data_IF_755907948377
#
_entry.id   IF_755907948377
#
_cell.length_a   1.000
_cell.length_b   1.000
_cell.length_c   1.000
_cell.angle_alpha   90.00
_cell.angle_beta   90.00
_cell.angle_gamma   90.00
#
_symmetry.space_group_name_H-M   'P 1'
#
loop_
_entity.id
_entity.type
_entity.pdbx_description
1 polymer ?
#
# COMPACT_ATOMS: atom_id res chain seq x y z
N UNK A 1 -43.33 -67.65 -1.55
CA UNK A 1 -44.03 -67.23 -2.37
C UNK A 1 -42.73 -66.36 -3.19
N UNK A 2 -42.49 -66.57 -4.52
CA UNK A 2 -41.83 -65.73 -4.96
C UNK A 2 -41.61 -63.99 -5.29
N UNK A 3 -40.27 -63.72 -5.26
CA UNK A 3 -39.59 -62.35 -5.37
C UNK A 3 -39.18 -61.95 -6.40
N UNK A 4 -39.54 -61.14 -7.01
CA UNK A 4 -39.13 -61.19 -8.50
C UNK A 4 -38.45 -59.99 -8.45
N UNK A 5 -37.25 -60.07 -8.82
CA UNK A 5 -35.82 -59.40 -9.07
C UNK A 5 -35.86 -58.38 -10.29
N UNK A 6 -35.92 -57.22 -10.07
CA UNK A 6 -36.07 -56.26 -11.36
C UNK A 6 -34.73 -55.57 -11.75
N UNK A 7 -33.85 -56.48 -12.89
CA UNK A 7 -32.26 -55.84 -12.69
C UNK A 7 -32.90 -54.27 -13.95
N UNK A 8 -32.38 -53.15 -13.48
CA UNK A 8 -32.12 -52.46 -14.03
C UNK A 8 -30.78 -52.32 -14.78
N UNK A 9 -30.98 -52.16 -16.13
CA UNK A 9 -29.65 -51.80 -17.07
C UNK A 9 -28.88 -50.42 -16.95
N UNK A 10 -27.74 -50.36 -16.54
CA UNK A 10 -27.13 -48.57 -16.62
C UNK A 10 -26.46 -48.63 -18.17
N UNK A 11 -27.26 -47.74 -18.57
CA UNK A 11 -26.39 -47.88 -19.62
C UNK A 11 -24.80 -46.82 -19.77
N UNK A 12 -23.94 -47.23 -19.79
CA UNK A 12 -22.62 -46.25 -19.98
C UNK A 12 -22.74 -45.69 -20.66
N UNK A 13 -22.35 -44.21 -20.76
CA UNK A 13 -22.61 -42.95 -21.07
C UNK A 13 -20.66 -43.31 -22.03
N UNK A 14 -21.09 -43.06 -23.15
CA UNK A 14 -19.21 -42.56 -23.87
C UNK A 14 -19.01 -41.40 -23.58
N UNK A 15 -17.65 -41.66 -23.04
CA UNK A 15 -16.74 -40.30 -22.58
C UNK A 15 -16.26 -39.43 -23.84
N UNK A 16 -16.93 -38.04 -23.91
CA UNK A 16 -17.05 -37.05 -24.42
C UNK A 16 -15.53 -36.74 -24.70
N UNK A 17 -14.88 -37.02 -26.09
CA UNK A 17 -13.77 -36.25 -26.45
C UNK A 17 -13.39 -34.79 -25.78
N UNK A 18 -13.10 -34.43 -25.06
CA UNK A 18 -12.25 -32.53 -24.92
C UNK A 18 -11.54 -32.44 -26.31
N UNK A 19 -11.96 -31.36 -27.16
CA UNK A 19 -11.40 -31.11 -28.22
C UNK A 19 -10.28 -30.35 -27.33
N UNK A 20 -9.02 -30.16 -27.86
CA UNK A 20 -7.68 -29.64 -27.04
C UNK A 20 -7.49 -28.32 -27.91
N UNK A 21 -8.14 -27.32 -27.24
CA UNK A 21 -7.90 -25.70 -27.67
C UNK A 21 -6.64 -25.98 -28.26
N UNK A 22 -5.93 -25.70 -29.67
CA UNK A 22 -4.98 -25.25 -29.91
C UNK A 22 -4.66 -24.25 -29.21
N UNK A 23 -3.28 -24.29 -28.73
CA UNK A 23 -2.51 -23.69 -28.21
C UNK A 23 -2.49 -22.02 -29.35
N UNK A 24 -2.74 -20.84 -28.29
CA UNK A 24 -2.43 -19.33 -29.53
C UNK A 24 -1.16 -19.72 -29.45
N UNK A 25 -0.77 -19.44 -30.97
CA UNK A 25 0.64 -19.09 -30.97
C UNK A 25 1.12 -17.92 -30.04
N UNK A 26 2.37 -18.47 -29.47
CA UNK A 26 3.45 -17.46 -28.69
C UNK A 26 3.43 -15.64 -29.46
N UNK A 27 3.44 -14.90 -28.64
CA UNK A 27 3.23 -13.73 -29.30
C UNK A 27 5.03 -13.44 -29.54
N UNK A 28 5.11 -13.19 -30.42
CA UNK A 28 6.51 -12.79 -31.16
C UNK A 28 7.90 -12.31 -29.94
N UNK A 29 8.75 -13.43 -29.56
CA UNK A 29 9.84 -12.79 -28.71
C UNK A 29 10.46 -11.51 -28.97
N UNK A 30 9.98 -10.13 -28.00
CA UNK A 30 10.92 -8.94 -28.17
C UNK A 30 12.74 -9.66 -28.34
N UNK A 31 13.37 -8.52 -29.07
CA UNK A 31 14.58 -9.23 -29.67
C UNK A 31 15.35 -7.97 -28.41
N UNK A 32 16.68 -8.39 -28.30
CA UNK A 32 17.13 -8.21 -27.32
C UNK A 32 17.74 -6.79 -27.55
N UNK A 33 17.64 -6.46 -29.35
CA UNK A 33 18.05 -5.07 -30.19
C UNK A 33 16.83 -4.16 -29.17
N UNK A 34 15.44 -4.64 -29.74
CA UNK A 34 14.63 -4.00 -29.40
C UNK A 34 14.53 -3.53 -27.72
N UNK A 35 14.81 -4.31 -27.05
CA UNK A 35 14.66 -4.30 -25.33
C UNK A 35 15.64 -3.42 -25.21
N UNK A 36 17.14 -3.24 -25.85
CA UNK A 36 18.19 -2.26 -25.54
C UNK A 36 18.05 -1.04 -25.41
N UNK A 37 17.19 -0.81 -26.76
CA UNK A 37 16.95 0.41 -26.94
C UNK A 37 15.80 1.12 -26.25
N UNK A 38 14.72 0.38 -25.68
CA UNK A 38 13.40 0.83 -25.37
C UNK A 38 14.40 1.08 -23.96
N UNK A 39 15.30 0.00 -23.04
CA UNK A 39 15.38 0.76 -21.86
C UNK A 39 16.10 1.51 -21.73
N UNK A 40 17.28 1.94 -22.75
CA UNK A 40 18.19 3.24 -23.34
C UNK A 40 17.05 4.47 -22.85
N UNK A 41 16.32 4.43 -24.10
CA UNK A 41 15.06 5.84 -24.00
C UNK A 41 14.36 5.84 -23.09
N UNK A 42 14.31 4.37 -21.87
CA UNK A 42 13.15 4.92 -20.96
C UNK A 42 14.45 5.51 -19.27
N UNK A 43 15.16 5.18 -19.50
CA UNK A 43 16.01 5.79 -18.42
C UNK A 43 16.42 6.97 -18.95
N UNK A 44 17.16 7.93 -20.21
CA UNK A 44 17.37 9.22 -20.74
C UNK A 44 15.77 9.56 -19.79
N UNK A 45 14.32 9.32 -20.34
CA UNK A 45 13.60 9.95 -20.14
C UNK A 45 13.10 10.51 -18.83
N UNK A 46 13.52 9.07 -17.96
CA UNK A 46 13.81 9.54 -16.40
C UNK A 46 14.78 10.22 -15.92
N UNK A 47 15.73 10.51 -16.63
CA UNK A 47 17.09 11.69 -15.72
C UNK A 47 16.75 13.05 -16.29
N UNK A 48 16.44 12.89 -17.89
CA UNK A 48 15.92 14.41 -18.68
C UNK A 48 14.39 15.04 -18.39
N UNK A 49 13.49 14.07 -17.63
CA UNK A 49 12.28 14.65 -17.47
C UNK A 49 12.18 15.84 -16.78
N UNK A 50 11.68 17.07 -17.02
CA UNK A 50 11.01 18.17 -16.70
C UNK A 50 10.14 17.76 -15.57
N UNK A 51 9.49 16.95 -15.61
CA UNK A 51 8.45 16.84 -14.42
C UNK A 51 9.26 16.68 -13.19
N UNK A 52 8.48 17.38 -11.76
CA UNK A 52 8.90 17.34 -10.88
C UNK A 52 7.63 17.84 -9.87
N UNK A 53 7.48 18.16 -8.61
CA UNK A 53 6.38 18.29 -8.03
C UNK A 53 6.51 19.66 -8.11
N UNK A 54 4.71 19.65 -8.34
CA UNK A 54 3.49 20.73 -8.73
C UNK A 54 3.66 21.21 -7.08
N UNK A 55 3.37 22.42 -6.83
CA UNK A 55 2.85 23.20 -5.10
C UNK A 55 4.26 22.51 -4.20
N UNK A 56 5.57 22.60 -4.76
CA UNK A 56 6.25 22.12 -3.92
C UNK A 56 6.57 22.34 -2.61
N UNK A 57 6.03 23.68 -1.96
CA UNK A 57 5.71 24.15 -0.80
C UNK A 57 4.81 23.70 -0.07
N UNK A 58 3.98 23.38 -0.43
CA UNK A 58 3.49 22.19 0.79
C UNK A 58 4.05 21.32 0.79
N UNK A 59 5.34 21.06 0.93
CA UNK A 59 6.63 19.60 1.32
C UNK A 59 7.17 20.52 2.44
N UNK A 60 7.41 22.18 2.60
CA UNK A 60 7.98 23.03 2.87
C UNK A 60 7.72 22.21 5.02
N UNK A 61 6.75 21.49 5.06
CA UNK A 61 6.49 21.22 6.80
C UNK A 61 7.54 19.96 6.54
N UNK A 62 7.57 19.23 6.27
CA UNK A 62 7.92 18.01 5.71
C UNK A 62 9.47 18.12 5.59
N UNK A 63 9.93 19.00 5.03
CA UNK A 63 11.42 19.72 4.48
C UNK A 63 12.19 19.37 6.37
N UNK A 64 10.83 20.61 7.51
CA UNK A 64 11.81 20.97 8.26
C UNK A 64 11.37 19.80 9.38
N UNK A 65 10.93 18.79 9.27
CA UNK A 65 11.07 17.66 9.84
C UNK A 65 12.54 16.62 9.83
N UNK A 66 12.75 16.66 8.34
CA UNK A 66 13.82 15.99 7.40
C UNK A 66 15.10 16.55 8.44
N UNK A 67 15.08 18.02 8.48
CA UNK A 67 16.03 19.05 8.51
C UNK A 67 16.48 19.12 10.16
N UNK A 68 14.93 19.04 10.79
CA UNK A 68 15.62 18.61 12.62
C UNK A 68 15.46 17.57 12.93
N UNK A 69 15.98 16.63 12.06
CA UNK A 69 16.58 15.24 12.15
C UNK A 69 15.38 14.57 13.60
N UNK A 70 15.88 13.64 14.00
CA UNK A 70 14.60 13.17 15.41
C UNK A 70 13.68 11.98 14.07
N UNK A 71 12.64 11.89 15.07
CA UNK A 71 11.62 10.65 14.68
C UNK A 71 10.65 11.17 13.29
N UNK A 72 10.99 11.21 12.27
CA UNK A 72 9.90 11.05 11.23
C UNK A 72 9.63 9.81 10.59
N UNK A 73 7.98 10.07 10.36
CA UNK A 73 7.08 9.05 10.29
C UNK A 73 6.56 9.51 8.46
N UNK A 74 6.32 8.62 7.35
CA UNK A 74 6.44 8.53 5.97
C UNK A 74 4.58 7.70 5.93
N UNK A 75 3.73 8.16 6.14
CA UNK A 75 2.60 7.02 5.50
C UNK A 75 2.13 7.16 4.11
N UNK A 76 2.45 6.12 3.32
CA UNK A 76 2.24 5.73 1.91
C UNK A 76 1.04 5.34 1.69
N UNK A 77 -0.16 5.49 1.31
CA UNK A 77 -1.24 5.11 0.95
C UNK A 77 -1.69 4.69 -0.04
N UNK A 78 -1.95 4.08 -1.20
CA UNK A 78 -2.31 3.71 -2.25
C UNK A 78 -2.71 2.46 -2.80
N UNK A 79 -2.88 1.70 -4.01
CA UNK A 79 -3.50 0.57 -4.99
C UNK A 79 -2.60 -0.62 -5.05
N UNK A 80 -2.75 -0.90 -5.70
CA UNK A 80 -1.75 -2.47 -5.91
C UNK A 80 -0.02 -1.97 -6.58
N UNK A 81 -0.11 -0.74 -6.72
CA UNK A 81 1.71 -0.23 -7.03
C UNK A 81 2.13 0.13 -5.93
N UNK A 82 1.66 0.40 -4.87
CA UNK A 82 2.03 0.76 -3.42
C UNK A 82 2.34 -0.79 -2.43
N UNK A 83 0.84 -1.49 -3.02
CA UNK A 83 0.95 -2.71 -2.19
C UNK A 83 2.24 -3.39 -2.47
N UNK A 84 2.61 -3.74 -3.87
CA UNK A 84 3.50 -4.35 -4.04
C UNK A 84 4.86 -4.50 -3.12
N UNK A 85 4.69 -2.98 -2.87
CA UNK A 85 6.13 -2.83 -1.55
C UNK A 85 7.92 -2.61 -2.36
N UNK A 86 7.51 -2.55 -3.77
CA UNK A 86 8.72 -2.52 -5.03
C UNK A 86 9.12 -1.04 -4.80
N UNK A 87 8.65 -0.26 -5.02
CA UNK A 87 8.94 1.37 -5.07
C UNK A 87 8.73 1.57 -3.46
N UNK A 88 7.80 1.59 -3.22
CA UNK A 88 8.03 2.39 -1.77
C UNK A 88 9.28 1.28 -0.45
N UNK A 89 9.35 0.45 -1.14
CA UNK A 89 10.71 -0.36 0.00
C UNK A 89 11.81 -0.09 -0.64
N UNK A 90 12.02 0.77 -1.70
CA UNK A 90 13.33 1.55 -2.62
C UNK A 90 13.01 3.06 -2.05
N UNK A 91 12.22 3.46 -1.99
CA UNK A 91 12.18 5.03 -1.63
C UNK A 91 12.25 4.96 0.17
N UNK A 92 12.04 3.48 1.05
CA UNK A 92 12.36 3.47 2.63
C UNK A 92 14.00 3.16 2.37
N UNK A 93 14.46 2.38 1.29
CA UNK A 93 16.10 2.11 1.72
C UNK A 93 16.95 3.67 1.34
N UNK A 94 16.01 4.39 0.28
CA UNK A 94 17.21 5.57 0.22
C UNK A 94 16.69 6.38 1.41
N UNK A 95 15.59 6.69 1.76
CA UNK A 95 15.17 7.97 2.72
C UNK A 95 16.16 7.45 4.09
N UNK A 96 15.82 6.17 4.12
CA UNK A 96 16.91 5.67 5.61
C UNK A 96 18.37 5.64 5.54
N UNK A 97 18.73 5.31 4.67
CA UNK A 97 19.91 5.82 4.19
C UNK A 97 20.41 7.30 4.24
N UNK A 98 19.82 7.98 3.70
CA UNK A 98 20.00 9.50 3.87
C UNK A 98 19.53 10.28 5.43
N UNK A 99 18.49 9.78 5.66
CA UNK A 99 17.85 10.48 7.02
C UNK A 99 17.99 9.55 8.49
N UNK A 100 18.53 8.47 8.02
CA UNK A 100 18.84 7.83 9.25
C UNK A 100 17.61 6.51 9.12
N UNK A 101 18.04 5.25 10.05
CA UNK A 101 17.17 4.15 9.75
C UNK A 101 16.29 4.13 10.88
N UNK A 102 14.70 4.77 10.84
CA UNK A 102 13.97 4.72 11.86
C UNK A 102 13.28 3.02 12.50
N UNK A 103 13.90 2.17 11.31
CA UNK A 103 13.10 0.61 11.24
C UNK A 103 11.76 0.78 10.41
N UNK A 104 11.09 -0.52 10.75
CA UNK A 104 10.18 -0.81 9.40
C UNK A 104 8.55 0.08 9.86
N UNK A 105 8.63 0.75 11.20
CA UNK A 105 7.56 1.68 11.24
C UNK A 105 6.09 0.57 11.06
N UNK A 106 4.79 1.19 10.67
CA UNK A 106 3.55 -0.19 10.46
C UNK A 106 3.74 -0.56 9.40
N UNK A 107 3.29 -2.10 10.23
CA UNK A 107 3.33 -3.29 9.16
C UNK A 107 1.87 -3.80 9.78
N UNK A 108 1.00 -4.49 8.93
CA UNK A 108 -0.37 -4.97 9.13
C UNK A 108 -0.02 -6.40 10.00
N UNK A 109 -0.93 -7.08 10.70
CA UNK A 109 -0.70 -8.23 11.71
C UNK A 109 -1.15 -9.11 10.91
N UNK A 110 -0.55 -10.17 11.19
CA UNK A 110 -0.79 -11.62 10.04
C UNK A 110 -0.05 -11.15 8.72
N UNK A 111 -1.13 -11.77 7.84
CA UNK A 111 -1.40 -11.83 6.16
C UNK A 111 -2.57 -11.53 6.01
N UNK A 112 -3.17 -10.53 6.03
CA UNK A 112 -4.70 -10.09 5.77
C UNK A 112 -4.96 -10.15 4.81
N UNK A 113 -4.12 -10.66 3.88
CA UNK A 113 -4.31 -11.44 2.38
C UNK A 113 -3.29 -12.09 1.60
N UNK A 114 -3.37 -13.10 0.64
CA UNK A 114 -2.78 -13.60 0.31
C UNK A 114 -1.69 -13.22 -0.46
N UNK A 115 -1.16 -11.69 -1.16
CA UNK A 115 -0.42 -11.17 -1.81
C UNK A 115 0.06 -9.89 -0.88
N UNK A 116 -0.31 -9.93 0.50
CA UNK A 116 0.27 -9.14 1.41
C UNK A 116 2.16 -9.25 1.41
N UNK A 117 2.90 -8.29 1.60
CA UNK A 117 4.12 -8.42 1.44
C UNK A 117 4.34 -7.00 1.89
N UNK A 118 5.69 -7.37 2.66
CA UNK A 118 6.63 -6.08 3.45
C UNK A 118 7.84 -6.18 2.80
N UNK A 119 9.06 -5.75 2.33
CA UNK A 119 10.36 -6.58 2.02
C UNK A 119 10.90 -6.77 3.58
N UNK A 120 10.96 -5.30 4.28
CA UNK A 120 11.62 -5.17 5.43
C UNK A 120 10.96 -6.27 6.66
N UNK A 121 9.67 -6.60 6.75
CA UNK A 121 9.52 -7.64 7.85
C UNK A 121 9.11 -8.96 7.44
N UNK A 122 8.69 -9.66 8.01
CA UNK A 122 8.16 -10.90 7.80
C UNK A 122 7.13 -11.15 8.76
N UNK A 123 5.79 -11.18 8.42
CA UNK A 123 4.38 -11.51 8.76
C UNK A 123 4.18 -12.49 8.58
N UNK A 124 3.17 -13.38 9.50
CA UNK A 124 3.10 -14.73 9.55
C UNK A 124 1.26 -14.59 10.34
N UNK A 125 0.54 -15.52 10.04
CA UNK A 125 -0.65 -15.70 10.60
C UNK A 125 -1.09 -17.27 10.66
N UNK A 126 -1.73 -17.71 11.73
CA UNK A 126 -3.00 -19.30 11.68
C UNK A 126 -4.34 -18.96 10.49
N UNK A 127 -4.44 -19.97 10.85
CA UNK A 127 -5.43 -19.95 9.03
C UNK A 127 -6.99 -19.40 9.86
N UNK A 128 -7.30 -18.92 10.96
CA UNK A 128 -8.53 -18.09 11.54
C UNK A 128 -8.85 -17.03 11.91
N UNK A 129 -8.16 -15.97 10.70
CA UNK A 129 -8.09 -14.86 11.22
C UNK A 129 -9.09 -14.27 9.88
N UNK A 130 -10.30 -13.29 10.20
CA UNK A 130 -10.72 -12.86 9.03
C UNK A 130 -10.27 -11.38 8.54
N UNK A 131 -9.99 -11.25 7.93
CA UNK A 131 -9.69 -9.53 7.09
C UNK A 131 -11.19 -8.63 6.78
N UNK A 132 -10.73 -7.54 7.34
CA UNK A 132 -11.44 -6.60 7.00
C UNK A 132 -11.24 -5.47 6.55
N UNK A 133 -12.02 -4.28 5.85
CA UNK A 133 -11.74 -3.30 4.85
C UNK A 133 -11.04 -3.58 3.67
N UNK A 134 -10.69 -4.70 2.77
CA UNK A 134 -9.87 -4.95 2.05
C UNK A 134 -11.01 -4.52 0.53
N UNK A 135 -12.08 -5.04 0.54
CA UNK A 135 -13.08 -4.73 -0.24
C UNK A 135 -14.38 -4.73 -0.44
N UNK A 136 -14.80 -4.53 0.99
CA UNK A 136 -16.04 -4.21 1.18
C UNK A 136 -16.78 -2.94 1.65
N UNK A 137 -17.98 -2.67 1.04
CA UNK A 137 -19.08 -1.44 1.23
C UNK A 137 -19.66 -1.59 2.19
N UNK A 138 -19.47 -2.68 3.43
CA UNK A 138 -20.33 -3.22 4.03
C UNK A 138 -19.64 -3.83 5.61
N UNK A 139 -18.63 -3.06 5.41
CA UNK A 139 -18.13 -3.17 6.98
C UNK A 139 -18.55 -1.94 7.89
N UNK A 140 -17.84 -2.18 9.07
CA UNK A 140 -17.77 -0.81 10.46
C UNK A 140 -17.31 0.17 10.04
N UNK A 141 -15.93 -0.48 9.43
CA UNK A 141 -15.24 1.17 8.65
C UNK A 141 -14.08 1.02 10.07
N UNK A 142 -13.89 0.11 11.02
CA UNK A 142 -12.90 -0.01 12.27
C UNK A 142 -11.94 -0.83 11.65
N UNK A 143 -11.09 -0.19 11.26
CA UNK A 143 -9.62 -0.96 10.21
C UNK A 143 -8.18 -0.44 10.50
N UNK A 144 -8.36 0.87 11.89
CA UNK A 144 -7.18 1.73 12.17
C UNK A 144 -6.81 2.30 11.14
N UNK A 145 -5.19 2.16 11.01
CA UNK A 145 -4.01 3.33 10.35
C UNK A 145 -4.21 2.91 8.61
N UNK A 146 -4.34 1.47 8.67
CA UNK A 146 -3.92 0.80 7.18
C UNK A 146 -5.17 0.53 6.16
N UNK A 147 -6.83 1.14 7.12
CA UNK A 147 -7.12 0.53 6.49
C UNK A 147 -8.15 -0.66 6.03
N UNK A 148 -7.39 -1.81 6.95
CA UNK A 148 -7.46 -3.37 7.16
C UNK A 148 -7.49 -3.70 8.56
N UNK A 149 -8.18 -4.74 8.78
CA UNK A 149 -7.84 -5.24 9.92
C UNK A 149 -7.86 -6.92 10.18
N UNK A 150 -7.51 -7.52 11.26
CA UNK A 150 -7.96 -8.63 10.69
C UNK A 150 -8.72 -8.93 12.66
N UNK A 151 -9.88 -10.00 12.64
CA UNK A 151 -10.43 -10.57 13.49
C UNK A 151 -10.56 -12.32 13.70
N UNK A 152 -10.87 -12.54 15.26
CA UNK A 152 -11.15 -14.06 15.38
C UNK A 152 -11.59 -13.62 16.74
N UNK A 153 -12.38 -15.09 16.96
CA UNK A 153 -13.04 -15.36 18.24
C UNK A 153 -12.38 -16.78 18.49
N UNK A 154 -11.27 -17.22 17.78
CA UNK A 154 -10.82 -18.57 18.16
C UNK A 154 -9.68 -18.75 19.44
N UNK A 155 -10.13 -19.57 20.41
CA UNK A 155 -8.76 -19.48 20.93
C UNK A 155 -7.90 -19.98 20.52
N UNK A 156 -6.09 -19.53 21.04
CA UNK A 156 -4.93 -20.41 20.60
C UNK A 156 -4.62 -19.65 18.86
N UNK A 157 -5.35 -18.95 18.40
CA UNK A 157 -5.07 -18.41 16.90
C UNK A 157 -3.75 -17.43 17.39
N UNK A 158 -2.96 -17.78 16.23
CA UNK A 158 -1.44 -16.65 16.53
C UNK A 158 -1.42 -15.91 15.11
N UNK A 159 -0.22 -14.17 15.29
CA UNK A 159 0.30 -13.56 14.67
C UNK A 159 1.47 -13.74 15.18
N UNK A 160 2.61 -13.62 14.23
CA UNK A 160 4.20 -13.62 14.64
C UNK A 160 4.67 -12.31 13.12
N UNK A 161 5.62 -11.75 13.70
CA UNK A 161 6.50 -10.94 13.38
C UNK A 161 7.83 -10.80 13.42
N UNK A 162 8.54 -10.80 12.61
CA UNK A 162 9.88 -11.17 12.53
C UNK A 162 10.29 -9.74 11.77
N UNK A 163 10.95 -8.65 13.17
CA UNK A 163 11.48 -7.38 12.80
C UNK A 163 12.55 -7.13 13.85
N UNK A 164 13.01 -5.81 13.47
CA UNK A 164 14.43 -5.39 14.03
C UNK A 164 13.97 -4.04 14.82
N UNK A 165 14.72 -3.53 15.86
CA UNK A 165 14.80 -2.49 17.17
C UNK A 165 14.38 -2.59 18.31
N UNK A 166 14.38 -1.85 18.74
CA UNK A 166 14.17 -1.49 20.57
C UNK A 166 12.47 -1.37 20.70
N UNK A 167 11.91 -0.63 19.85
CA UNK A 167 10.71 -0.52 19.77
C UNK A 167 9.56 -1.45 19.28
N UNK A 168 8.55 -1.96 20.23
CA UNK A 168 7.43 -2.60 20.04
C UNK A 168 5.91 -2.01 20.09
N UNK A 169 5.11 -1.58 19.19
CA UNK A 169 3.60 -1.34 19.73
C UNK A 169 2.94 -2.37 18.87
N UNK A 170 1.96 -2.79 19.73
CA UNK A 170 0.55 -3.43 19.29
C UNK A 170 -0.65 -2.52 19.16
N UNK A 171 -1.10 -2.56 17.45
CA UNK A 171 -2.11 -1.51 17.65
C UNK A 171 -3.75 -2.58 17.33
N UNK A 172 -4.45 -2.68 18.01
CA UNK A 172 -5.45 -3.41 17.96
C UNK A 172 -6.94 -2.05 18.42
N UNK A 173 -8.00 -3.11 18.44
CA UNK A 173 -9.29 -2.26 18.89
C UNK A 173 -9.46 -2.74 19.81
N UNK A 174 -9.59 -1.69 20.76
CA UNK A 174 -10.53 -1.86 22.13
C UNK A 174 -11.71 -2.08 22.10
N UNK A 175 -12.47 -2.99 22.65
CA UNK A 175 -13.87 -3.08 22.74
C UNK A 175 -14.80 -3.54 23.69
N UNK A 176 -15.97 -3.84 24.49
CA UNK A 176 -16.61 -4.59 25.41
C UNK A 176 -16.70 -5.82 25.35
N UNK A 177 -16.01 -6.45 26.02
CA UNK A 177 -15.88 -7.76 25.86
C UNK A 177 -15.13 -8.43 24.89
N UNK A 178 -13.83 -7.52 24.67
CA UNK A 178 -12.96 -8.18 24.20
C UNK A 178 -12.14 -8.61 24.64
N UNK A 179 -11.09 -9.64 24.15
CA UNK A 179 -10.55 -10.98 24.48
C UNK A 179 -9.23 -10.56 24.60
N UNK A 180 -7.97 -12.05 25.23
CA UNK A 180 -7.13 -11.54 25.88
C UNK A 180 -6.46 -11.87 24.95
N UNK A 181 -5.05 -11.59 24.66
CA UNK A 181 -3.34 -11.83 23.63
C UNK A 181 -2.21 -12.38 24.82
N UNK A 182 -2.01 -13.54 24.22
CA UNK A 182 -0.52 -13.27 24.93
C UNK A 182 0.44 -12.93 23.81
N UNK A 183 1.55 -11.84 24.50
CA UNK A 183 2.36 -11.55 23.57
C UNK A 183 3.95 -12.74 24.20
N UNK A 184 4.73 -12.85 23.25
CA UNK A 184 5.81 -13.72 23.56
C UNK A 184 7.30 -13.13 22.47
N UNK A 185 8.31 -12.82 23.09
CA UNK A 185 9.57 -12.72 21.86
C UNK A 185 9.91 -14.42 21.69
N UNK A 186 10.32 -14.73 20.92
CA UNK A 186 10.44 -16.25 20.76
C UNK A 186 9.56 -16.91 21.46
N UNK A 187 10.13 -17.98 22.21
CA UNK A 187 9.36 -19.03 23.51
C UNK A 187 9.71 -18.50 24.74
N UNK A 188 9.70 -16.67 25.23
CA UNK A 188 9.64 -15.99 26.10
C UNK A 188 8.57 -15.42 26.11
N UNK A 189 7.12 -15.13 27.50
CA UNK A 189 6.37 -14.59 27.18
C UNK A 189 6.54 -13.14 27.99
N UNK A 190 6.35 -12.43 27.57
CA UNK A 190 6.16 -10.98 27.73
C UNK A 190 5.41 -10.06 28.51
N UNK A 191 3.98 -10.88 27.78
CA UNK A 191 3.27 -10.01 28.69
C UNK A 191 1.79 -10.64 28.34
N UNK A 192 0.24 -9.78 29.13
CA UNK A 192 -0.95 -10.97 28.29
C UNK A 192 -1.55 -8.91 28.28
N UNK A 193 -1.95 -9.35 27.13
CA UNK A 193 -2.96 -8.01 26.70
C UNK A 193 -4.57 -8.16 26.59
N UNK A 194 -5.20 -7.04 27.26
CA UNK A 194 -6.42 -6.93 27.50
C UNK A 194 -7.08 -6.42 26.00
N UNK A 195 -7.73 -6.74 25.22
CA UNK A 195 -8.27 -6.27 24.43
C UNK A 195 -10.17 -5.40 24.71
N UNK A 196 -10.37 -5.88 26.31
CA UNK A 196 -11.30 -5.62 27.14
C UNK A 196 -11.74 -4.32 27.45
N UNK A 197 -12.73 -3.08 26.71
CA UNK A 197 -12.62 -1.88 27.27
C UNK A 197 -13.69 -0.84 26.58
N UNK A 198 -13.41 0.44 26.79
CA UNK A 198 -14.20 0.85 25.97
C UNK A 198 -13.99 1.23 24.52
N UNK A 199 -14.86 1.24 23.29
CA UNK A 199 -14.72 0.89 21.84
C UNK A 199 -13.62 2.78 21.68
N UNK A 200 -11.98 2.07 21.50
CA UNK A 200 -11.35 2.85 20.79
C UNK A 200 -10.16 2.31 20.25
N UNK A 201 -9.30 2.76 19.64
CA UNK A 201 -7.95 2.22 19.24
C UNK A 201 -7.11 1.98 20.55
N UNK A 202 -7.04 0.98 20.66
CA UNK A 202 -5.93 0.21 21.87
C UNK A 202 -3.81 0.49 21.30
N UNK A 203 -3.32 1.15 21.87
CA UNK A 203 -2.12 0.41 21.91
C UNK A 203 -1.54 0.11 22.90
N UNK A 204 -0.87 -1.14 23.27
CA UNK A 204 0.40 -1.69 23.41
C UNK A 204 1.97 -1.27 23.10
N UNK A 205 2.30 -0.76 24.21
CA UNK A 205 3.72 -0.20 23.92
C UNK A 205 5.02 -1.23 24.53
N UNK A 206 5.93 -1.45 24.09
CA UNK A 206 7.03 -1.73 25.19
C UNK A 206 8.42 -1.66 24.54
N UNK A 207 9.22 -1.05 25.74
CA UNK A 207 10.86 -0.77 25.31
C UNK A 207 11.23 -2.34 24.88
N UNK A 208 12.11 -2.74 24.25
CA UNK A 208 12.95 -4.48 24.06
C UNK A 208 14.65 -3.80 23.64
N UNK A 209 15.44 -4.46 23.91
CA UNK A 209 16.18 -4.75 23.63
C UNK A 209 16.87 -4.81 22.07
N UNK A 210 17.56 -3.74 21.79
CA UNK A 210 18.08 -3.65 20.18
C UNK A 210 18.20 -5.01 19.68
N UNK A 211 17.75 -5.58 18.55
CA UNK A 211 18.44 -6.55 17.51
C UNK A 211 16.69 -6.99 16.80
N UNK A 212 16.85 -8.17 16.39
CA UNK A 212 16.70 -8.42 15.90
C UNK A 212 15.48 -9.67 16.76
N UNK A 213 14.03 -9.98 16.62
CA UNK A 213 12.89 -10.50 17.71
C UNK A 213 12.01 -11.34 16.34
N UNK A 214 11.28 -12.29 16.83
CA UNK A 214 10.62 -12.98 16.71
C UNK A 214 9.19 -12.97 17.77
N UNK A 215 8.10 -12.21 17.32
CA UNK A 215 6.76 -11.67 18.17
C UNK A 215 6.32 -12.30 18.00
N UNK A 216 4.94 -13.02 18.45
CA UNK A 216 4.03 -13.91 18.48
C UNK A 216 3.09 -13.39 19.26
N UNK A 217 1.48 -12.86 18.76
CA UNK A 217 0.47 -13.01 19.78
C UNK A 217 -0.28 -14.03 19.23
N UNK A 218 -0.70 -14.89 20.75
CA UNK A 218 -1.42 -15.65 20.75
C UNK A 218 -3.05 -15.36 21.65
N UNK A 219 -3.92 -15.42 20.94
CA UNK A 219 -5.22 -15.64 21.72
C UNK A 219 -5.83 -16.58 22.87
N UNK A 220 -6.05 -15.90 24.04
CA UNK A 220 -6.37 -17.00 25.19
C UNK A 220 -8.03 -17.28 25.06
N UNK A 221 -8.96 -16.98 24.72
CA UNK A 221 -9.99 -17.16 25.29
C UNK A 221 -10.92 -17.23 23.94
N UNK A 222 -11.94 -16.96 23.85
CA UNK A 222 -13.39 -17.03 22.81
C UNK A 222 -13.79 -15.36 22.62
N UNK A 223 -13.04 -14.41 23.56
CA UNK A 223 -13.76 -13.35 23.09
C UNK A 223 -13.51 -12.82 21.95
N UNK A 224 -13.97 -11.55 20.94
CA UNK A 224 -13.21 -11.16 20.09
C UNK A 224 -12.53 -10.35 19.94
N UNK A 225 -11.18 -10.83 19.34
CA UNK A 225 -10.42 -9.55 19.39
C UNK A 225 -9.73 -9.36 17.46
N UNK A 226 -9.97 -7.85 17.70
CA UNK A 226 -9.23 -7.29 16.24
C UNK A 226 -7.81 -6.51 16.26
N UNK A 227 -7.11 -6.74 15.40
CA UNK A 227 -5.50 -6.73 15.18
C UNK A 227 -5.56 -5.66 13.95
N UNK A 228 -4.67 -4.36 14.32
CA UNK A 228 -4.78 -3.35 13.29
C UNK A 228 -3.32 -3.54 12.67
N UNK A 229 -2.49 -3.70 13.75
CA UNK A 229 -1.16 -3.98 12.59
C UNK A 229 0.34 -4.04 14.26
N UNK A 230 1.15 -3.44 14.01
CA UNK A 230 2.52 -3.71 14.86
C UNK A 230 3.07 -2.35 14.08
N UNK A 231 3.71 -1.34 15.10
CA UNK A 231 5.13 -0.83 14.66
C UNK A 231 6.53 -0.73 15.49
N UNK A 232 7.08 -1.47 14.93
CA UNK A 232 8.44 -1.49 14.97
C UNK A 232 9.52 -0.68 14.80
N UNK A 233 10.44 -0.65 15.06
CA UNK A 233 12.02 0.59 15.00
C UNK A 233 12.93 0.66 16.19
N UNK A 234 13.26 2.19 15.77
CA UNK A 234 14.10 2.91 16.44
C UNK A 234 13.55 4.11 17.08
N UNK A 235 13.97 4.59 18.32
CA UNK A 235 13.56 5.59 18.94
C UNK A 235 13.91 6.85 17.66
N UNK A 236 14.57 7.09 16.95
CA UNK A 236 14.97 8.55 16.16
C UNK A 236 15.45 7.22 14.31
N UNK A 237 15.54 9.03 13.83
CA UNK A 237 15.51 7.79 12.17
C UNK A 237 14.22 8.20 11.09
N UNK A 238 14.35 7.76 10.08
CA UNK A 238 12.92 7.63 9.38
C UNK A 238 12.13 6.35 8.68
N UNK A 239 10.95 6.46 9.40
CA UNK A 239 9.74 5.33 8.78
C UNK A 239 9.62 5.63 7.34
N UNK A 240 9.33 4.49 6.69
CA UNK A 240 8.45 4.43 5.51
C UNK A 240 7.46 3.62 5.25
N UNK A 241 6.43 3.87 5.78
CA UNK A 241 5.55 2.96 5.76
C UNK A 241 4.25 2.73 4.88
N UNK A 242 4.31 1.30 3.96
CA UNK A 242 4.08 1.05 3.05
C UNK A 242 2.17 0.79 3.46
N UNK A 243 1.62 1.32 3.11
CA UNK A 243 -0.12 1.16 2.86
C UNK A 243 -0.99 0.73 2.13
N UNK A 244 -0.35 0.37 0.97
CA UNK A 244 -1.11 0.19 -0.05
C UNK A 244 -2.18 -1.69 -0.05
N UNK A 245 -3.20 -1.20 -0.65
CA UNK A 245 -4.22 -2.18 -0.42
C UNK A 245 -4.41 -2.46 -2.49
N UNK A 246 -4.51 -3.36 -2.56
CA UNK A 246 -4.43 -4.14 -4.11
C UNK A 246 -6.05 -3.88 -4.29
N UNK A 247 -6.13 -3.17 -5.82
CA UNK A 247 -7.48 -2.94 -6.40
C UNK A 247 -8.13 -1.37 -5.23
N UNK A 248 -7.38 -1.09 -4.45
CA UNK A 248 -8.23 0.00 -3.78
C UNK A 248 -8.28 1.45 -4.59
N UNK A 249 -9.11 2.14 -4.33
CA UNK A 249 -10.00 3.08 -4.74
C UNK A 249 -9.65 4.41 -3.48
N UNK A 250 -9.21 5.82 -4.06
CA UNK A 250 -9.02 6.67 -2.51
C UNK A 250 -10.78 6.99 -1.88
N UNK A 251 -11.60 6.58 -2.49
CA UNK A 251 -13.24 6.71 -2.06
C UNK A 251 -13.10 5.39 -0.44
N UNK A 252 -12.01 4.73 -0.68
CA UNK A 252 -12.89 3.70 0.21
C UNK A 252 -12.02 4.33 1.68
N UNK A 253 -11.08 5.47 1.97
CA UNK A 253 -10.58 6.13 2.62
C UNK A 253 -11.86 6.92 3.23
N UNK A 254 -12.75 7.39 2.72
CA UNK A 254 -14.26 8.03 3.22
C UNK A 254 -15.29 6.84 4.39
N UNK A 255 -14.70 5.20 4.03
CA UNK A 255 -15.90 4.42 4.56
C UNK A 255 -15.06 3.92 5.64
N UNK A 256 -14.47 4.55 6.06
CA UNK A 256 -13.36 4.62 7.58
C UNK A 256 -14.23 5.05 8.53
N UNK A 257 -13.90 4.25 9.40
CA UNK A 257 -14.29 5.10 10.92
C UNK A 257 -13.43 6.34 11.20
N UNK A 258 -14.41 7.53 11.62
CA UNK A 258 -13.17 8.72 11.09
C UNK A 258 -12.64 8.98 12.49
N UNK A 259 -12.99 8.56 14.30
CA UNK A 259 -12.53 8.27 14.89
C UNK A 259 -11.48 7.83 15.14
N UNK A 260 -11.55 6.16 15.06
CA UNK A 260 -10.38 5.59 14.77
C UNK A 260 -9.14 5.84 14.05
N UNK A 261 -9.33 6.19 12.77
CA UNK A 261 -8.73 6.62 11.79
C UNK A 261 -7.57 8.00 12.08
N UNK A 262 -8.69 8.98 12.53
CA UNK A 262 -7.98 9.98 13.23
C UNK A 262 -6.90 9.84 14.42
N UNK A 263 -7.32 9.07 15.26
CA UNK A 263 -6.35 8.38 16.19
C UNK A 263 -5.61 7.69 15.85
N UNK A 264 -5.43 6.77 14.83
CA UNK A 264 -4.43 6.04 14.37
C UNK A 264 -3.48 6.48 14.10
N UNK A 265 -4.00 8.19 12.97
CA UNK A 265 -2.97 8.33 12.20
C UNK A 265 -2.11 9.82 13.24
N UNK A 266 -3.07 9.96 14.54
CA UNK A 266 -2.35 11.08 15.17
C UNK A 266 -1.39 10.57 16.32
N UNK A 267 -1.37 8.98 16.69
CA UNK A 267 -0.26 7.77 17.44
C UNK A 267 0.57 7.77 15.84
N UNK A 268 0.86 7.87 15.13
CA UNK A 268 1.94 7.82 14.48
C UNK A 268 2.30 8.90 14.30
N UNK A 269 1.68 10.01 14.34
CA UNK A 269 2.41 11.54 14.17
C UNK A 269 3.07 11.93 12.95
N UNK A 270 2.36 11.79 11.69
CA UNK A 270 3.61 11.56 10.46
C UNK A 270 3.81 12.92 9.86
N UNK A 271 4.79 12.98 9.72
CA UNK A 271 5.37 14.06 8.77
C UNK A 271 4.99 14.11 7.26
N UNK A 272 4.81 13.62 6.79
CA UNK A 272 4.42 13.27 5.13
C UNK A 272 3.16 11.94 5.08
N UNK A 273 2.31 12.57 4.37
CA UNK A 273 1.49 11.63 4.17
C UNK A 273 1.29 11.43 2.37
N UNK A 274 1.16 10.51 2.30
CA UNK A 274 1.21 10.38 -0.07
C UNK A 274 0.14 9.48 0.20
N UNK A 275 -0.43 10.09 -0.54
CA UNK A 275 -2.01 9.52 -1.60
C UNK A 275 -1.16 9.00 -3.38
N UNK A 276 -1.52 7.38 -3.91
CA UNK A 276 -1.17 7.11 -4.61
C UNK A 276 -2.04 6.10 -5.61
N UNK A 277 -3.54 7.17 -5.72
CA UNK A 277 -4.59 6.33 -6.59
C UNK A 277 -4.41 6.75 -7.80
N UNK A 278 -5.63 6.46 -8.27
CA UNK A 278 -6.54 6.57 -9.75
C UNK A 278 -6.30 5.48 -10.64
N UNK A 279 -5.31 4.04 -10.77
CA UNK A 279 -5.37 2.81 -11.82
C UNK A 279 -6.59 2.80 -11.76
N UNK A 280 -7.25 2.32 -10.57
CA UNK A 280 -8.54 1.59 -10.46
C UNK A 280 -9.55 2.85 -11.26
N UNK A 281 -9.96 3.82 -10.23
CA UNK A 281 -10.83 5.20 -10.56
C UNK A 281 -10.74 5.39 -12.31
N UNK A 282 -9.48 5.26 -13.18
CA UNK A 282 -9.84 5.49 -14.59
C UNK A 282 -10.77 4.07 -15.02
N UNK A 283 -10.96 2.86 -14.35
CA UNK A 283 -11.59 1.81 -14.78
C UNK A 283 -13.01 2.08 -14.60
N UNK A 284 -13.23 3.19 -14.11
CA UNK A 284 -14.94 2.98 -13.64
C UNK A 284 -15.53 4.47 -14.91
N UNK A 285 -16.41 4.30 -15.74
CA UNK A 285 -16.86 4.84 -16.83
C UNK A 285 -18.21 5.65 -15.99
N UNK A 286 -18.21 5.82 -15.09
CA UNK A 286 -19.09 6.64 -14.79
C UNK A 286 -18.71 7.68 -13.68
N UNK A 287 -17.24 7.46 -13.59
CA UNK A 287 -16.55 8.52 -12.62
C UNK A 287 -16.09 9.18 -13.46
N UNK A 288 -16.85 11.07 -13.07
CA UNK A 288 -16.84 12.47 -13.83
C UNK A 288 -15.15 12.77 -13.13
N UNK A 289 -14.86 13.62 -14.01
CA UNK A 289 -13.91 14.61 -13.80
C UNK A 289 -13.97 15.30 -12.73
N UNK A 290 -15.19 16.03 -12.10
CA UNK A 290 -15.54 17.39 -10.98
C UNK A 290 -15.95 15.79 -9.77
N UNK A 291 -16.81 14.97 -10.12
CA UNK A 291 -16.78 14.14 -9.07
C UNK A 291 -15.56 13.30 -8.15
N UNK A 292 -14.89 12.82 -8.83
CA UNK A 292 -13.12 12.14 -8.36
C UNK A 292 -12.30 13.75 -7.82
N UNK A 293 -12.59 14.80 -8.47
CA UNK A 293 -11.74 16.28 -7.87
C UNK A 293 -12.49 16.15 -6.61
N UNK A 294 -13.70 16.38 -6.46
CA UNK A 294 -14.22 16.31 -5.32
C UNK A 294 -14.49 15.13 -3.86
N UNK A 295 -14.22 14.18 -4.06
CA UNK A 295 -13.73 13.21 -3.60
C UNK A 295 -12.26 13.37 -2.70
N UNK A 296 -11.64 13.63 -3.81
CA UNK A 296 -9.72 13.90 -3.28
C UNK A 296 -9.96 14.75 -1.93
N UNK A 297 -10.69 15.56 -2.31
CA UNK A 297 -10.79 17.09 -1.84
C UNK A 297 -10.85 16.13 0.09
N UNK A 298 -12.33 15.90 -0.16
CA UNK A 298 -12.72 15.45 1.48
C UNK A 298 -11.65 14.36 2.08
N UNK A 299 -10.95 13.42 0.76
CA UNK A 299 -10.02 12.92 1.41
C UNK A 299 -9.02 13.42 1.84
N UNK A 300 -8.16 14.33 1.44
CA UNK A 300 -7.07 14.96 2.16
C UNK A 300 -7.76 16.07 2.75
N UNK A 301 -9.08 16.40 3.15
CA UNK A 301 -9.55 17.10 4.10
C UNK A 301 -9.52 16.30 5.49
N UNK A 302 -9.85 14.94 4.95
CA UNK A 302 -9.94 13.96 6.25
C UNK A 302 -8.61 13.62 7.03
N UNK A 303 -7.16 13.87 5.93
CA UNK A 303 -6.13 13.39 6.85
C UNK A 303 -5.56 14.61 7.29
N UNK A 304 -5.79 15.81 6.66
CA UNK A 304 -5.29 17.31 7.15
C UNK A 304 -6.24 17.52 8.90
N UNK A 305 -7.62 16.80 9.31
CA UNK A 305 -8.12 16.87 10.07
C UNK A 305 -7.04 16.37 11.21
N UNK A 306 -7.14 14.70 10.98
CA UNK A 306 -6.13 13.84 11.93
C UNK A 306 -4.79 14.32 11.92
N UNK A 307 -4.24 15.12 11.01
CA UNK A 307 -2.45 14.96 10.49
C UNK A 307 -2.61 16.47 10.41
N UNK A 308 -2.60 18.15 11.03
CA UNK A 308 -2.37 19.45 10.47
C UNK A 308 -1.42 19.58 10.12
N UNK A 309 0.18 18.99 10.73
CA UNK A 309 1.22 19.20 10.59
C UNK A 309 2.19 18.88 9.36
N UNK A 310 0.98 17.50 9.17
CA UNK A 310 1.97 16.74 7.90
C UNK A 310 1.68 17.66 6.69
N UNK A 311 2.94 17.44 5.64
CA UNK A 311 2.59 18.02 4.45
C UNK A 311 1.76 16.62 4.20
N UNK A 312 1.01 17.13 3.03
CA UNK A 312 -0.05 16.06 2.00
C UNK A 312 0.95 15.85 0.10
N UNK A 313 1.09 14.58 0.04
CA UNK A 313 1.97 14.79 -1.37
C UNK A 313 0.58 13.86 -2.45
N UNK A 314 -0.01 14.15 -3.81
CA UNK A 314 -0.76 13.33 -3.92
C UNK A 314 0.03 13.17 -5.30
N UNK A 315 0.08 11.61 -5.60
CA UNK A 315 0.81 11.23 -6.69
C UNK A 315 -0.18 10.50 -8.06
N UNK A 316 0.05 11.30 -8.97
CA UNK A 316 -1.15 10.74 -10.02
C UNK A 316 -0.75 9.02 -10.36
N UNK A 317 -1.45 8.54 -10.98
CA UNK A 317 -1.54 6.99 -11.55
C UNK A 317 -0.58 6.75 -12.77
N UNK A 318 0.10 6.30 -12.87
CA UNK A 318 0.91 5.83 -14.05
C UNK A 318 0.16 5.45 -15.16
N UNK A 319 0.95 5.89 -16.61
CA UNK A 319 0.22 5.26 -17.94
C UNK A 319 -0.20 3.67 -17.98
N UNK A 320 -1.32 3.46 -18.51
CA UNK A 320 -1.45 1.71 -18.82
C UNK A 320 -1.93 1.71 -19.81
N UNK A 321 -2.33 0.80 -20.53
CA UNK A 321 -3.05 -0.04 -22.12
C UNK A 321 -4.74 -0.36 -21.26
N UNK A 322 -5.24 -0.79 -22.37
CA UNK A 322 -6.44 -2.01 -22.24
C UNK A 322 -6.29 -2.70 -23.76
N UNK A 323 -6.65 -3.52 -23.72
CA UNK A 323 -7.38 -4.66 -24.47
C UNK A 323 -8.71 -3.71 -25.45
N UNK A 324 -8.20 -3.29 -26.93
CA UNK A 324 -9.67 -2.86 -27.75
C UNK A 324 -9.27 -3.78 -28.98
N UNK A 325 -10.57 -4.50 -29.76
CA UNK A 325 -10.76 -5.10 -30.54
C UNK A 325 -9.20 -6.26 -30.79
N UNK A 326 -8.58 -6.83 -29.73
CA UNK A 326 -7.20 -7.59 -29.64
C UNK A 326 -5.90 -6.95 -29.49
N UNK A 327 -6.09 -5.55 -29.44
CA UNK A 327 -5.17 -4.92 -29.87
C UNK A 327 -4.84 -4.51 -28.18
N UNK A 328 -3.11 -3.76 -27.62
CA UNK A 328 -3.47 -3.09 -26.84
C UNK A 328 -3.23 -1.36 -27.38
N UNK A 329 -3.94 -0.91 -26.24
CA UNK A 329 -4.08 0.84 -26.43
C UNK A 329 -3.65 1.39 -25.41
N UNK A 330 -3.63 2.80 -25.79
CA UNK A 330 -3.56 3.66 -24.33
C UNK A 330 -4.92 3.84 -23.72
N UNK A 331 -4.99 3.71 -22.74
CA UNK A 331 -6.15 4.22 -21.73
C UNK A 331 -6.37 5.57 -21.78
N UNK A 332 -6.97 5.79 -22.44
CA UNK A 332 -7.65 7.38 -22.87
C UNK A 332 -8.50 7.95 -21.06
N UNK A 333 -9.14 7.56 -20.69
CA UNK A 333 -9.65 7.49 -19.13
C UNK A 333 -8.74 8.02 -18.16
N UNK A 334 -6.67 7.71 -18.30
CA UNK A 334 -6.38 8.00 -17.73
C UNK A 334 -6.33 9.61 -17.45
N UNK A 335 -6.19 10.28 -18.26
CA UNK A 335 -6.34 11.55 -18.54
C UNK A 335 -7.09 12.39 -17.80
N UNK A 336 -8.17 12.20 -17.55
CA UNK A 336 -8.91 12.83 -16.56
C UNK A 336 -9.12 13.04 -15.32
N UNK A 337 -8.30 11.27 -14.84
CA UNK A 337 -8.04 10.94 -13.75
C UNK A 337 -6.54 12.11 -12.90
N UNK A 338 -5.50 12.14 -13.69
CA UNK A 338 -4.29 12.78 -14.07
C UNK A 338 -4.77 14.63 -13.98
N UNK A 339 -5.73 14.97 -14.64
CA UNK A 339 -6.22 16.13 -14.16
C UNK A 339 -6.96 16.35 -12.93
N UNK A 340 -7.98 15.46 -12.85
CA UNK A 340 -8.70 16.04 -11.92
C UNK A 340 -7.70 15.60 -10.04
N UNK A 341 -6.90 15.00 -10.42
CA UNK A 341 -6.08 14.85 -9.27
C UNK A 341 -5.08 15.80 -8.67
N UNK A 342 -4.57 16.81 -10.22
CA UNK A 342 -3.59 17.46 -9.92
C UNK A 342 -4.66 19.39 -9.66
N UNK A 343 -5.85 19.18 -9.91
CA UNK A 343 -6.96 20.36 -9.51
C UNK A 343 -7.18 20.03 -8.30
N UNK A 344 -7.15 19.22 -7.49
CA UNK A 344 -7.70 18.49 -5.72
C UNK A 344 -6.60 18.61 -4.99
N UNK A 345 -5.02 18.59 -5.57
CA UNK A 345 -4.44 19.06 -5.15
C UNK A 345 -3.87 20.30 -4.83
N UNK A 346 -4.27 21.32 -5.96
CA UNK A 346 -4.25 22.68 -5.75
C UNK A 346 -5.16 23.25 -4.99
N UNK A 347 -6.66 22.71 -4.81
CA UNK A 347 -7.51 22.96 -4.15
C UNK A 347 -7.27 22.84 -2.59
N UNK A 348 -6.45 21.50 -2.51
CA UNK A 348 -6.53 21.01 -1.01
C UNK A 348 -5.57 21.86 -0.22
N UNK A 349 -4.40 22.30 -1.21
CA UNK A 349 -2.97 22.76 -0.90
C UNK A 349 -2.06 21.68 -0.33
N UNK A 350 -1.64 20.73 -1.50
CA UNK A 350 -0.95 19.42 -1.16
C UNK A 350 -0.18 19.79 -2.30
N UNK A 351 1.00 19.01 -2.56
CA UNK A 351 2.06 18.85 -3.39
C UNK A 351 1.03 17.71 -4.42
N UNK A 352 1.61 17.86 -5.38
CA UNK A 352 1.26 17.04 -6.86
C UNK A 352 2.49 16.46 -7.71
N UNK A 353 2.84 14.52 -7.60
CA UNK A 353 3.40 14.45 -8.37
C UNK A 353 2.87 14.17 -9.55
N UNK A 354 2.63 14.28 -11.05
CA UNK A 354 2.40 13.61 -12.34
C UNK A 354 3.52 12.70 -12.69
N UNK A 355 2.77 11.80 -11.91
CA UNK A 355 4.09 10.18 -12.04
C UNK A 355 3.67 9.94 -13.40
N UNK A 356 2.61 9.99 -14.05
CA UNK A 356 2.98 9.74 -15.78
C UNK A 356 3.27 10.54 -16.45
N UNK A 357 3.62 11.73 -16.33
CA UNK A 357 4.05 12.75 -17.16
C UNK A 357 5.28 12.46 -17.21
N UNK A 358 5.80 12.35 -15.94
CA UNK A 358 7.79 11.53 -15.42
C UNK A 358 8.08 10.29 -16.54
N UNK A 359 7.10 9.82 -16.73
CA UNK A 359 7.49 8.19 -16.96
C UNK A 359 7.51 8.36 -18.40
N UNK A 360 7.00 9.72 -19.10
CA UNK A 360 7.18 9.82 -20.25
C UNK A 360 5.71 10.07 -21.07
N UNK A 361 4.23 10.54 -20.03
CA UNK A 361 3.34 10.46 -20.39
C UNK A 361 2.41 9.10 -21.31
N UNK A 362 1.09 9.79 -22.06
CA UNK A 362 0.71 9.13 -22.74
C UNK A 362 0.68 8.03 -23.95
N UNK A 363 1.10 6.69 -23.93
CA UNK A 363 1.55 5.79 -24.89
C UNK A 363 2.94 5.54 -24.40
N UNK A 364 3.20 5.47 -23.29
CA UNK A 364 4.74 5.12 -22.73
C UNK A 364 4.44 3.70 -21.75
N UNK A 365 3.49 3.40 -21.62
CA UNK A 365 3.60 1.91 -21.05
C UNK A 365 3.97 0.71 -22.01
N UNK A 366 3.30 0.89 -22.66
CA UNK A 366 4.04 -0.45 -23.76
C UNK A 366 5.54 0.13 -24.34
N UNK A 367 6.40 0.58 -24.18
CA UNK A 367 7.87 1.21 -24.25
C UNK A 367 8.47 0.54 -22.81
N UNK A 368 8.18 0.70 -21.67
CA UNK A 368 8.31 0.29 -20.51
C UNK A 368 8.32 -0.93 -20.11
N UNK A 369 7.39 -1.72 -21.29
CA UNK A 369 6.54 -3.29 -21.19
C UNK A 369 8.16 -4.09 -22.72
N UNK A 370 8.38 -3.66 -23.39
CA UNK A 370 9.02 -3.99 -24.42
C UNK A 370 10.51 -3.44 -23.60
N UNK A 371 10.93 -2.78 -22.96
CA UNK A 371 12.18 -2.59 -21.83
C UNK A 371 12.44 -3.92 -20.67
N UNK A 372 11.13 -4.40 -20.38
CA UNK A 372 11.34 -5.84 -19.88
C UNK A 372 11.04 -4.56 -18.13
N UNK A 373 10.53 -3.42 -18.08
CA UNK A 373 10.45 -2.77 -16.75
C UNK A 373 8.96 -2.70 -16.66
N UNK A 374 7.87 -3.13 -17.69
CA UNK A 374 6.77 -3.24 -17.21
C UNK A 374 6.22 -4.69 -17.50
N UNK A 375 4.90 -4.76 -16.69
CA UNK A 375 4.50 -6.70 -16.74
C UNK A 375 3.58 -6.25 -18.22
N UNK A 376 3.39 -7.49 -18.25
CA UNK A 376 2.59 -8.12 -20.05
C UNK A 376 1.20 -7.45 -19.99
N UNK A 377 0.04 -7.09 -18.51
CA UNK A 377 -0.65 -6.42 -18.59
C UNK A 377 -0.52 -5.32 -18.56
N UNK A 378 0.39 -4.66 -19.02
CA UNK A 378 0.33 -2.98 -19.36
C UNK A 378 -0.23 -2.16 -18.28
N UNK A 379 -0.12 -2.52 -16.92
CA UNK A 379 -0.46 -2.02 -16.08
C UNK A 379 0.49 -1.86 -14.74
N UNK A 380 0.82 -2.58 -13.82
CA UNK A 380 1.77 -2.82 -13.24
C UNK A 380 3.47 -3.18 -13.80
N UNK A 381 4.62 -2.54 -12.77
CA UNK A 381 5.72 -2.45 -13.23
C UNK A 381 6.52 -3.45 -13.13
N UNK A 382 7.31 -4.22 -12.99
CA UNK A 382 8.66 -5.15 -12.94
C UNK A 382 9.28 -4.37 -11.45
N UNK A 383 9.78 -5.64 -10.79
CA UNK A 383 10.59 -4.98 -9.80
C UNK A 383 11.92 -3.70 -10.38
N UNK A 384 12.03 -4.42 -11.35
CA UNK A 384 13.67 -3.09 -11.55
C UNK A 384 12.58 -1.84 -12.22
N UNK A 385 11.06 -2.16 -12.69
CA UNK A 385 10.91 -0.83 -13.14
C UNK A 385 10.36 -0.22 -11.68
N UNK A 386 9.87 -0.50 -10.67
CA UNK A 386 9.45 0.11 -9.79
C UNK A 386 10.77 0.78 -9.00
N UNK A 387 12.10 -0.20 -9.12
CA UNK A 387 12.70 0.98 -9.03
C UNK A 387 13.62 2.06 -9.49
N UNK A 388 13.69 1.73 -10.25
CA UNK A 388 14.03 2.82 -11.63
C UNK A 388 12.77 4.08 -11.31
N UNK A 389 11.87 4.07 -11.06
CA UNK A 389 10.95 4.82 -10.34
C UNK A 389 11.01 5.60 -9.14
N UNK A 390 11.28 4.95 -8.32
CA UNK A 390 11.61 5.36 -6.72
C UNK A 390 13.03 6.16 -6.65
N UNK A 391 13.96 5.78 -7.68
CA UNK A 391 15.23 6.10 -7.47
C UNK A 391 15.05 7.61 -8.27
N UNK A 392 14.32 8.15 -9.01
CA UNK A 392 13.80 9.07 -9.94
C UNK A 392 12.82 9.85 -9.21
N UNK A 393 12.24 9.37 -8.29
CA UNK A 393 11.14 10.22 -7.45
C UNK A 393 12.46 10.79 -6.21
N UNK A 394 13.12 9.69 -5.22
CA UNK A 394 13.84 10.28 -4.86
C UNK A 394 14.57 11.42 -4.79
N UNK A 395 15.53 11.16 -6.07
CA UNK A 395 16.13 12.70 -6.69
C UNK A 395 15.70 13.72 -7.12
N UNK A 396 14.50 13.97 -7.94
CA UNK A 396 13.48 14.97 -7.38
C UNK A 396 13.54 15.96 -6.26
N UNK A 397 12.73 14.70 -5.52
CA UNK A 397 12.62 15.00 -3.94
C UNK A 397 14.12 15.51 -3.30
N UNK A 398 15.27 14.92 -3.18
CA UNK A 398 16.13 15.61 -2.81
C UNK A 398 16.63 16.66 -3.48
N UNK A 399 16.12 17.08 -4.75
CA UNK A 399 16.30 18.23 -5.77
C UNK A 399 15.62 19.70 -4.96
N UNK A 400 14.33 19.23 -4.64
CA UNK A 400 13.17 20.42 -3.88
C UNK A 400 13.53 20.20 -2.28
N UNK A 401 14.76 19.04 -1.76
CA UNK A 401 14.95 19.33 -0.57
C UNK A 401 16.42 20.73 -0.37
N UNK A 402 17.09 20.58 -1.25
CA UNK A 402 17.52 21.44 -1.48
C UNK A 402 17.67 22.38 -1.65
N UNK A 403 16.74 22.94 -2.84
CA UNK A 403 16.31 24.28 -2.86
C UNK A 403 15.54 24.87 -0.78
N UNK A 404 14.78 24.06 -0.61
CA UNK A 404 14.47 24.75 0.63
C UNK A 404 15.75 24.81 1.94
N UNK A 405 17.08 24.32 1.53
CA UNK A 405 18.28 24.07 2.40
C UNK A 405 18.60 25.71 2.19
N UNK A 406 18.98 26.02 0.80
CA UNK A 406 19.33 27.30 0.20
C UNK A 406 18.67 28.34 0.70
N UNK A 407 16.96 27.98 0.74
CA UNK A 407 16.19 29.47 0.82
C UNK A 407 16.24 29.24 2.40
N UNK A 408 16.88 28.22 3.88
CA UNK A 408 16.59 28.60 4.94
C UNK A 408 18.22 29.26 5.11
N UNK A 409 19.04 29.65 4.77
CA UNK A 409 20.69 29.85 4.64
C UNK A 409 20.64 31.66 4.69
N UNK A 410 19.47 31.74 3.84
CA UNK A 410 19.34 33.07 3.51
C UNK A 410 18.49 33.90 4.46
#
# INVERSE_FOLDING_TARGET
MLAAATALFAAAAKPKKRKKKAAKPAAPAISAKARGAALESVTEQLQNSPVTYENAAALIPFFEHLYRKGRVSILHYGDSHTAADEWTGRLRDLFQDKFGNGGAGFSHAGRPWNSYRRMDVRSFGSHFWHSDGLFSREGDGMYGLAGVSITTTRPGETVALKADGPLLQINYLQQPGGGALELSDEDVLLDTISTDGDLAPGYYKREVNPGPHYYTLRTRDRAPVRLFGWVTGNADGLTYETLGINGAQASMILNWDSAITASSIADRNPALIVLAYGTNEASNPHLTEESYRGLLIDVCSRFRQAAPAASLLLIGPPDRFIRSKGNWVPYDAVDRIVTAEREAAVTAGCAFLDLRGKLGGKGTMHKWAVAGLAQLDHVHFTAAGYRLIAEAMFRDFMDQYAIFLKAREQ
#
